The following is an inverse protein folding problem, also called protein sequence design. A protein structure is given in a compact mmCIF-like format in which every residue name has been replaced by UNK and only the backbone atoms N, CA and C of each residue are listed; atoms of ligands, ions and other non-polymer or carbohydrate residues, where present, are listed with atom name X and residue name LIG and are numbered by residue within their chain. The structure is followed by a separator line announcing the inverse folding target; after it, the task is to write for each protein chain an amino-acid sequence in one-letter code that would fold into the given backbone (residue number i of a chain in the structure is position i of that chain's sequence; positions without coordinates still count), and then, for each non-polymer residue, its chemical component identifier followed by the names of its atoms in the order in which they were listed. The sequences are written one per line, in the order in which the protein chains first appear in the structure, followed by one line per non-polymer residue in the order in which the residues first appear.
data_IF_009695296290
#
_entry.id   IF_009695296290
#
_cell.length_a   1.000
_cell.length_b   1.000
_cell.length_c   1.000
_cell.angle_alpha   90.00
_cell.angle_beta   90.00
_cell.angle_gamma   90.00
#
_symmetry.space_group_name_H-M   'P 1'
#
loop_
_entity.id
_entity.type
_entity.pdbx_description
1 polymer ?
#
# COMPACT_ATOMS: atom_id res chain seq x y z
N UNK A 1 3.31 9.00 14.90
CA UNK A 1 3.43 10.48 14.07
C UNK A 1 3.12 9.80 12.56
N UNK A 2 2.56 10.38 11.56
CA UNK A 2 1.69 10.41 11.00
C UNK A 2 2.91 10.30 9.76
N UNK A 3 3.13 9.15 8.90
CA UNK A 3 4.57 8.87 7.55
C UNK A 3 3.51 8.90 6.07
N UNK A 4 4.31 9.50 5.13
CA UNK A 4 3.80 9.09 3.94
C UNK A 4 4.48 8.28 3.21
N UNK A 5 3.76 7.39 2.96
CA UNK A 5 4.90 6.51 2.07
C UNK A 5 4.30 5.82 0.52
N UNK A 6 5.50 6.15 -0.12
CA UNK A 6 5.76 5.97 -1.45
C UNK A 6 6.33 4.47 -2.34
N UNK A 7 5.67 3.61 -2.66
CA UNK A 7 5.88 2.51 -3.09
C UNK A 7 5.49 2.30 -4.74
N UNK A 8 6.81 1.88 -5.12
CA UNK A 8 6.79 1.94 -6.69
C UNK A 8 6.72 0.38 -7.27
N UNK A 9 5.75 0.13 -8.17
CA UNK A 9 5.94 -1.34 -8.35
C UNK A 9 5.43 -1.64 -9.51
N UNK A 10 6.87 -1.90 -10.74
CA UNK A 10 7.45 -2.02 -11.73
C UNK A 10 5.98 -3.36 -12.56
N UNK A 11 5.86 -3.13 -13.87
CA UNK A 11 5.01 -4.08 -14.26
C UNK A 11 3.85 -4.77 -13.60
N UNK A 12 3.29 -4.33 -12.52
CA UNK A 12 2.10 -4.80 -12.05
C UNK A 12 1.21 -4.13 -12.86
N UNK A 13 0.03 -4.67 -13.46
CA UNK A 13 -1.26 -4.39 -14.07
C UNK A 13 -2.34 -4.00 -12.93
N UNK A 14 -3.09 -3.20 -13.09
CA UNK A 14 -4.34 -2.67 -12.23
C UNK A 14 -4.88 -3.64 -12.27
N UNK A 15 -4.94 -5.03 -12.68
CA UNK A 15 -6.53 -6.35 -12.71
C UNK A 15 -5.87 -6.65 -11.72
N UNK A 16 -4.37 -6.93 -11.22
CA UNK A 16 -3.20 -7.59 -10.73
C UNK A 16 -3.51 -7.01 -9.28
N UNK A 17 -3.44 -5.54 -9.25
CA UNK A 17 -3.88 -4.68 -7.98
C UNK A 17 -5.24 -5.11 -7.64
N UNK A 18 -6.25 -5.18 -8.34
CA UNK A 18 -7.47 -5.69 -7.81
C UNK A 18 -7.67 -6.78 -7.56
N UNK A 19 -7.29 -7.69 -7.73
CA UNK A 19 -7.13 -8.76 -7.17
C UNK A 19 -6.39 -9.43 -5.60
N UNK A 20 -5.18 -8.49 -5.67
CA UNK A 20 -4.76 -8.72 -4.48
C UNK A 20 -5.52 -7.74 -3.49
N UNK A 21 -6.41 -6.50 -4.03
CA UNK A 21 -7.06 -6.08 -2.41
C UNK A 21 -8.22 -6.51 -2.84
N UNK A 22 -8.91 -7.30 -3.62
CA UNK A 22 -10.15 -7.93 -3.12
C UNK A 22 -9.90 -8.96 -2.17
N UNK A 23 -8.74 -9.80 -2.15
CA UNK A 23 -8.35 -10.27 -1.49
C UNK A 23 -8.38 -10.22 0.13
N UNK A 24 -7.27 -9.08 0.18
CA UNK A 24 -7.02 -8.15 1.68
C UNK A 24 -8.50 -7.73 2.13
N UNK A 25 -9.41 -7.25 1.43
CA UNK A 25 -10.62 -6.90 1.73
C UNK A 25 -11.34 -8.02 2.29
N UNK A 26 -11.49 -9.12 1.63
CA UNK A 26 -12.20 -10.79 2.28
C UNK A 26 -11.44 -11.62 3.73
N UNK A 27 -10.38 -11.04 4.69
CA UNK A 27 -9.86 -11.07 5.62
C UNK A 27 -10.72 -10.72 6.06
N UNK A 28 -10.79 -11.17 7.59
CA UNK A 28 -11.50 -11.18 8.68
C UNK A 28 -10.54 -9.79 9.74
N UNK A 29 -11.67 -8.49 9.61
CA UNK A 29 -11.01 -7.71 10.39
C UNK A 29 -10.77 -6.47 9.40
N UNK A 30 -10.07 -5.44 10.01
CA UNK A 30 -9.54 -3.92 9.06
C UNK A 30 -8.13 -4.07 8.70
N UNK A 31 -7.93 -5.16 7.79
CA UNK A 31 -6.49 -4.78 7.14
C UNK A 31 -5.94 -3.36 7.08
N UNK A 32 -7.00 -2.82 6.95
CA UNK A 32 -5.96 -1.73 6.82
C UNK A 32 -5.90 -0.17 7.65
N UNK A 33 -6.20 -0.97 8.76
CA UNK A 33 -6.16 -0.03 10.37
C UNK A 33 -5.03 0.36 10.49
N UNK A 34 -6.05 2.32 10.61
CA UNK A 34 -4.40 3.24 10.32
C UNK A 34 -3.98 3.73 8.97
N UNK A 35 -4.46 3.36 8.33
CA UNK A 35 -4.47 3.93 6.97
C UNK A 35 -5.59 5.01 6.29
N UNK A 36 -4.84 6.27 6.59
CA UNK A 36 -5.96 7.57 6.52
C UNK A 36 -6.06 8.04 5.37
N UNK A 37 -5.36 7.63 4.03
CA UNK A 37 -5.85 7.46 2.68
C UNK A 37 -4.58 6.64 1.42
N UNK A 38 -5.42 6.01 0.93
CA UNK A 38 -4.67 4.99 -0.26
C UNK A 38 -4.45 6.08 -1.48
N UNK A 39 -3.79 5.61 -2.62
CA UNK A 39 -3.87 6.15 -3.62
C UNK A 39 -3.39 5.21 -4.63
N UNK A 40 -4.07 4.52 -5.94
CA UNK A 40 -3.33 3.93 -6.75
C UNK A 40 -3.44 4.23 -7.62
N UNK A 41 -2.03 4.92 -8.57
CA UNK A 41 -1.99 5.58 -9.65
C UNK A 41 -1.44 4.40 -10.90
N UNK A 42 -1.88 4.31 -11.90
CA UNK A 42 -1.50 3.41 -12.58
C UNK A 42 -0.65 4.58 -13.62
N UNK A 43 0.93 3.92 -14.21
CA UNK A 43 1.64 4.41 -14.77
C UNK A 43 2.35 3.87 -16.00
N UNK A 44 2.66 4.07 -17.46
CA UNK A 44 3.38 3.28 -18.31
C UNK A 44 4.65 2.24 -18.11
N UNK A 45 4.82 1.99 -17.08
CA UNK A 45 5.95 1.27 -16.40
C UNK A 45 5.28 0.35 -15.20
N UNK A 46 3.98 0.36 -14.82
CA UNK A 46 3.63 -0.26 -13.62
C UNK A 46 2.69 0.76 -12.67
N UNK A 47 2.80 0.32 -11.34
CA UNK A 47 1.90 1.34 -10.14
C UNK A 47 2.72 1.97 -9.63
N UNK A 48 2.42 3.34 -9.22
CA UNK A 48 3.07 4.20 -7.78
C UNK A 48 1.34 3.98 -6.94
N UNK A 49 2.01 3.29 -5.43
CA UNK A 49 1.19 3.73 -4.48
C UNK A 49 1.45 4.70 -3.54
N UNK A 50 0.90 5.70 -3.08
CA UNK A 50 1.18 6.61 -2.29
C UNK A 50 -0.01 6.42 -0.81
N UNK A 51 0.71 6.35 0.21
CA UNK A 51 -0.47 5.79 1.53
C UNK A 51 -0.14 7.13 2.45
N UNK A 52 -0.72 7.30 3.07
CA UNK A 52 -0.79 8.13 4.59
C UNK A 52 -1.14 7.35 5.73
N UNK A 53 -0.42 6.95 6.50
CA UNK A 53 -0.55 6.09 7.47
C UNK A 53 -0.58 7.16 9.04
N UNK A 54 -1.40 6.91 10.04
CA UNK A 54 -1.21 7.09 11.48
C UNK A 54 0.30 7.21 12.15
N UNK A 55 0.99 5.70 11.56
CA UNK A 55 2.49 5.57 11.84
C UNK A 55 3.34 4.57 11.15
N UNK A 56 3.97 3.97 12.00
CA UNK A 56 4.98 3.64 10.84
C UNK A 56 4.97 2.01 11.26
N UNK A 57 4.02 2.03 12.33
CA UNK A 57 3.98 0.73 12.81
C UNK A 57 2.70 0.09 12.63
N UNK A 58 1.78 1.19 11.93
CA UNK A 58 0.28 1.16 11.20
C UNK A 58 0.60 0.08 9.71
N UNK A 59 1.66 1.04 9.33
CA UNK A 59 1.84 0.79 7.51
C UNK A 59 3.11 -0.75 8.16
N UNK A 60 3.63 -0.92 8.99
CA UNK A 60 4.44 -2.30 9.23
C UNK A 60 3.45 -3.28 9.51
N UNK A 61 2.52 -3.41 10.06
CA UNK A 61 1.52 -4.69 10.57
C UNK A 61 0.66 -4.38 9.30
N UNK A 62 -0.06 -3.87 8.14
CA UNK A 62 -0.25 -3.66 6.93
C UNK A 62 0.90 -4.66 6.13
N UNK A 63 1.62 -4.23 6.30
CA UNK A 63 3.29 -4.68 5.32
C UNK A 63 2.78 -6.57 5.94
N UNK A 64 2.93 -6.98 7.15
CA UNK A 64 3.12 -8.45 7.72
C UNK A 64 1.65 -9.37 7.03
N UNK A 65 0.50 -8.33 6.76
CA UNK A 65 -1.02 -9.22 6.54
C UNK A 65 -1.02 -9.06 5.15
N UNK A 66 -0.25 -8.52 4.25
CA UNK A 66 -0.18 -7.85 2.61
C UNK A 66 0.50 -8.77 2.20
N UNK A 67 1.90 -8.96 2.56
CA UNK A 67 2.75 -9.53 1.78
C UNK A 67 2.54 -11.31 1.56
N UNK A 68 2.08 -11.95 2.24
CA UNK A 68 1.47 -13.37 2.08
C UNK A 68 0.46 -13.66 1.02
N UNK A 69 -0.55 -12.25 0.96
CA UNK A 69 -1.66 -12.34 -0.01
C UNK A 69 -0.55 -12.15 -1.45
N UNK A 70 0.05 -11.12 -1.84
CA UNK A 70 0.69 -10.37 -2.76
C UNK A 70 1.67 -12.15 -3.43
N UNK A 71 2.15 -12.80 -2.43
CA UNK A 71 3.07 -13.94 -2.67
C UNK A 71 2.54 -14.88 -2.75
N UNK A 72 1.06 -15.37 -2.76
CA UNK A 72 0.18 -16.18 -3.49
C UNK A 72 -0.06 -15.93 -4.50
N UNK A 73 -0.41 -14.86 -4.67
CA UNK A 73 -0.74 -14.07 -5.84
C UNK A 73 0.22 -14.21 -7.18
N UNK A 74 1.86 -14.29 -6.81
CA UNK A 74 2.69 -14.27 -7.52
C UNK A 74 3.15 -12.65 -8.06
N UNK A 75 3.10 -11.85 -7.03
CA UNK A 75 3.53 -10.89 -7.08
C UNK A 75 4.86 -10.80 -7.14
N UNK A 76 5.80 -10.14 -8.20
CA UNK A 76 7.32 -9.75 -8.33
C UNK A 76 7.50 -9.21 -6.20
N UNK A 77 8.81 -9.68 -6.02
CA UNK A 77 8.92 -9.00 -4.95
C UNK A 77 10.06 -7.89 -5.36
N UNK A 78 9.75 -6.29 -5.00
CA UNK A 78 10.29 -5.58 -5.63
C UNK A 78 11.21 -5.40 -4.69
N UNK A 79 12.82 -5.82 -4.96
CA UNK A 79 13.50 -5.43 -4.30
C UNK A 79 14.08 -4.35 -3.81
N UNK A 80 12.76 -3.18 -4.12
CA UNK A 80 13.31 -1.67 -3.05
C UNK A 80 12.28 -1.54 -2.09
N UNK A 81 12.44 -1.00 -1.19
CA UNK A 81 11.73 -0.92 0.36
C UNK A 81 11.15 0.96 -0.49
N UNK A 82 9.60 0.67 0.25
CA UNK A 82 8.70 2.23 0.24
C UNK A 82 9.78 2.98 0.68
N UNK A 83 9.38 4.58 -0.09
CA UNK A 83 10.33 5.38 0.31
C UNK A 83 9.37 6.00 1.54
N UNK A 84 9.47 6.05 2.68
CA UNK A 84 8.62 6.75 3.98
C UNK A 84 9.34 8.01 3.98
N UNK A 85 8.38 9.10 4.44
CA UNK A 85 8.86 10.49 5.19
C UNK A 85 8.15 10.68 6.05
N UNK A 86 8.24 11.46 7.57
CA UNK A 86 7.76 12.06 8.71
C UNK A 86 6.56 12.77 7.98
N UNK A 87 5.34 13.10 8.28
CA UNK A 87 4.21 13.74 8.00
C UNK A 87 4.31 15.10 8.96
N UNK A 88 4.68 16.60 8.11
CA UNK A 88 4.27 17.98 9.07
C UNK A 88 2.65 18.16 8.91
N UNK A 89 1.84 17.85 7.76
CA UNK A 89 1.05 18.05 8.06
C UNK A 89 0.02 17.12 6.97
N UNK A 90 -0.71 17.45 6.98
CA UNK A 90 -1.73 16.69 5.60
C UNK A 90 -3.51 16.80 5.97
N UNK A 91 -3.88 17.21 4.73
CA UNK A 91 -5.25 17.91 4.53
C UNK A 91 -6.06 17.16 3.21
N UNK A 92 -7.24 17.18 3.61
CA UNK A 92 -8.15 16.53 2.13
C UNK A 92 -9.34 17.96 2.17
N UNK A 93 -9.35 18.88 1.07
CA UNK A 93 -10.42 19.70 1.53
C UNK A 93 -12.34 19.01 0.89
N UNK A 94 -12.71 19.51 1.75
CA UNK A 94 -14.16 19.49 1.31
C UNK A 94 -14.73 19.46 0.11
#
# INVERSE_FOLDING_TARGET
MAIFMHATMPGITTDQYDALNAQLQALPGDTFAGCLSHTCVATDSGLEIFDLWESQEAMDKFGTVMMPVAEKLGFPQTGQPPKVAQVHNWWTPS
#
